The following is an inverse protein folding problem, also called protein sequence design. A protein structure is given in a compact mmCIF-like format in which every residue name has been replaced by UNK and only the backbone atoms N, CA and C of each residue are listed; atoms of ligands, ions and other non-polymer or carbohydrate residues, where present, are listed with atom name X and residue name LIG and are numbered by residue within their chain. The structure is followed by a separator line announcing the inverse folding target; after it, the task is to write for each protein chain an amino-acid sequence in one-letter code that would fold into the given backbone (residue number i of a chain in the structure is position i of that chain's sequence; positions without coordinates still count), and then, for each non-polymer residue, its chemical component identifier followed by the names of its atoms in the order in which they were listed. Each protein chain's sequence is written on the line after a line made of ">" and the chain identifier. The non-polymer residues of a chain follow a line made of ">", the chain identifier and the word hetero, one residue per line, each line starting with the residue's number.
data_IF_953590807911
#
_entry.id   IF_953590807911
#
_cell.length_a   1.000
_cell.length_b   1.000
_cell.length_c   1.000
_cell.angle_alpha   90.00
_cell.angle_beta   90.00
_cell.angle_gamma   90.00
#
_symmetry.space_group_name_H-M   'P 1'
#
loop_
_entity.id
_entity.type
_entity.pdbx_description
1 polymer ?
2 non-polymer ?
3 non-polymer ?
4 non-polymer ?
5 water ?
#
# COMPACT_ATOMS: atom_id res chain seq x y z
N UNK A 1 -11.67 -2.78 2.64
CA UNK A 1 -11.84 -1.46 3.20
C UNK A 1 -13.07 -0.75 2.66
N UNK A 2 -13.04 0.59 2.67
CA UNK A 2 -14.15 1.39 2.14
C UNK A 2 -14.07 1.62 0.64
N UNK A 3 -12.89 1.52 0.04
CA UNK A 3 -12.73 1.79 -1.38
C UNK A 3 -12.34 0.51 -2.11
N UNK A 4 -12.49 0.55 -3.44
CA UNK A 4 -12.10 -0.58 -4.27
C UNK A 4 -10.57 -0.61 -4.37
N UNK A 5 -10.04 -1.78 -4.78
CA UNK A 5 -8.59 -1.96 -4.75
C UNK A 5 -7.82 -1.00 -5.66
N UNK A 6 -8.26 -0.68 -6.88
CA UNK A 6 -7.48 0.29 -7.67
C UNK A 6 -7.30 1.62 -6.96
N UNK A 7 -8.38 2.17 -6.41
CA UNK A 7 -8.25 3.44 -5.72
C UNK A 7 -7.45 3.29 -4.43
N UNK A 8 -7.64 2.18 -3.72
CA UNK A 8 -6.86 1.95 -2.50
C UNK A 8 -5.38 1.90 -2.81
N UNK A 9 -4.99 1.17 -3.86
CA UNK A 9 -3.57 1.04 -4.19
C UNK A 9 -2.96 2.40 -4.50
N UNK A 10 -3.70 3.29 -5.17
CA UNK A 10 -3.16 4.60 -5.48
C UNK A 10 -3.00 5.44 -4.21
N UNK A 11 -4.02 5.41 -3.34
CA UNK A 11 -3.91 6.16 -2.11
C UNK A 11 -2.75 5.64 -1.28
N UNK A 12 -2.66 4.31 -1.14
CA UNK A 12 -1.60 3.76 -0.31
C UNK A 12 -0.22 4.16 -0.83
N UNK A 13 -0.04 4.20 -2.15
CA UNK A 13 1.23 4.63 -2.71
C UNK A 13 1.52 6.11 -2.43
N UNK A 14 0.51 6.98 -2.52
CA UNK A 14 0.72 8.39 -2.21
C UNK A 14 1.16 8.53 -0.77
N UNK A 15 0.40 7.90 0.15
CA UNK A 15 0.71 8.01 1.57
C UNK A 15 2.10 7.45 1.87
N UNK A 16 2.42 6.26 1.33
CA UNK A 16 3.74 5.67 1.61
C UNK A 16 4.87 6.54 1.05
N UNK A 17 4.68 7.10 -0.15
CA UNK A 17 5.69 8.02 -0.69
C UNK A 17 5.89 9.20 0.25
N UNK A 18 4.78 9.71 0.81
CA UNK A 18 4.87 10.86 1.72
C UNK A 18 5.57 10.48 3.04
N UNK A 19 5.33 9.27 3.54
CA UNK A 19 6.01 8.81 4.74
C UNK A 19 7.50 8.77 4.51
N UNK A 20 7.90 8.16 3.39
CA UNK A 20 9.32 8.09 3.06
C UNK A 20 9.95 9.48 3.00
N UNK A 21 9.23 10.43 2.40
CA UNK A 21 9.66 11.80 2.31
C UNK A 21 9.86 12.40 3.68
N UNK A 22 8.86 12.25 4.56
CA UNK A 22 8.93 12.93 5.84
C UNK A 22 10.01 12.37 6.74
N UNK A 23 10.44 11.13 6.52
CA UNK A 23 11.51 10.57 7.35
C UNK A 23 12.90 11.11 7.01
N UNK A 24 13.10 11.63 5.79
CA UNK A 24 14.45 11.93 5.30
C UNK A 24 15.00 13.15 6.02
N UNK A 25 16.27 13.08 6.44
CA UNK A 25 16.84 14.17 7.22
C UNK A 25 16.75 15.51 6.49
N UNK A 26 16.85 15.51 5.15
CA UNK A 26 16.78 16.75 4.39
C UNK A 26 15.41 17.39 4.48
N UNK A 27 14.39 16.61 4.81
CA UNK A 27 13.03 17.08 4.90
C UNK A 27 12.66 17.39 6.33
N UNK A 28 13.14 16.54 7.25
CA UNK A 28 12.84 16.71 8.66
C UNK A 28 13.26 18.09 9.17
N UNK A 29 14.38 18.62 8.68
CA UNK A 29 14.87 19.90 9.18
C UNK A 29 14.09 21.08 8.66
N UNK A 30 13.15 20.88 7.76
CA UNK A 30 12.43 22.02 7.24
C UNK A 30 11.09 22.13 7.94
N UNK A 31 10.50 23.33 7.97
CA UNK A 31 9.21 23.51 8.66
C UNK A 31 8.05 22.79 7.98
N UNK A 32 6.99 22.58 8.77
CA UNK A 32 5.82 21.89 8.26
C UNK A 32 5.26 22.54 7.01
N UNK A 33 5.26 23.89 6.94
CA UNK A 33 4.67 24.52 5.77
C UNK A 33 5.36 24.07 4.49
N UNK A 34 6.68 24.00 4.48
CA UNK A 34 7.44 23.58 3.30
C UNK A 34 7.04 22.17 2.89
N UNK A 35 7.02 21.27 3.86
CA UNK A 35 6.79 19.90 3.44
C UNK A 35 5.32 19.65 3.10
N UNK A 36 4.38 20.34 3.76
CA UNK A 36 2.98 20.18 3.43
C UNK A 36 2.69 20.76 2.05
N UNK A 37 3.22 21.95 1.76
CA UNK A 37 3.04 22.48 0.41
C UNK A 37 3.64 21.54 -0.63
N UNK A 38 4.79 20.95 -0.33
CA UNK A 38 5.34 19.99 -1.28
C UNK A 38 4.38 18.83 -1.50
N UNK A 39 3.88 18.24 -0.40
CA UNK A 39 3.00 17.08 -0.58
C UNK A 39 1.71 17.46 -1.29
N UNK A 40 1.20 18.67 -1.03
CA UNK A 40 0.05 19.18 -1.76
C UNK A 40 0.35 19.22 -3.26
N UNK A 41 1.56 19.64 -3.62
CA UNK A 41 1.93 19.68 -5.04
C UNK A 41 1.97 18.29 -5.68
N UNK A 42 2.15 17.24 -4.90
CA UNK A 42 2.15 15.88 -5.39
C UNK A 42 0.76 15.26 -5.41
N UNK A 43 -0.28 16.05 -5.15
CA UNK A 43 -1.63 15.57 -5.26
C UNK A 43 -2.22 14.96 -4.00
N UNK A 44 -1.53 15.03 -2.87
CA UNK A 44 -2.11 14.47 -1.65
C UNK A 44 -3.22 15.35 -1.13
N UNK A 45 -4.28 14.71 -0.64
CA UNK A 45 -5.32 15.44 0.08
C UNK A 45 -4.88 15.80 1.48
N UNK A 46 -5.64 16.68 2.11
CA UNK A 46 -5.30 17.07 3.47
C UNK A 46 -5.25 15.86 4.39
N UNK A 47 -6.21 14.93 4.21
CA UNK A 47 -6.28 13.75 5.06
C UNK A 47 -5.13 12.79 4.76
N UNK A 48 -4.72 12.68 3.49
CA UNK A 48 -3.56 11.86 3.17
C UNK A 48 -2.28 12.44 3.77
N UNK A 49 -2.13 13.75 3.71
CA UNK A 49 -1.00 14.42 4.37
C UNK A 49 -1.02 14.08 5.85
N UNK A 50 -2.18 14.27 6.50
CA UNK A 50 -2.22 13.98 7.92
C UNK A 50 -1.81 12.53 8.22
N UNK A 51 -2.33 11.58 7.44
CA UNK A 51 -2.02 10.18 7.66
C UNK A 51 -0.52 9.93 7.50
N UNK A 52 0.08 10.62 6.55
CA UNK A 52 1.51 10.46 6.37
C UNK A 52 2.28 10.95 7.59
N UNK A 53 1.90 12.11 8.15
CA UNK A 53 2.59 12.56 9.35
C UNK A 53 2.39 11.58 10.50
N UNK A 54 1.16 11.03 10.64
CA UNK A 54 0.95 10.02 11.68
C UNK A 54 1.86 8.83 11.49
N UNK A 55 1.92 8.31 10.27
CA UNK A 55 2.64 7.04 10.05
C UNK A 55 4.14 7.27 10.14
N UNK A 56 4.58 8.49 9.86
CA UNK A 56 5.98 8.85 10.05
C UNK A 56 6.34 9.11 11.51
N UNK A 57 5.38 8.98 12.43
CA UNK A 57 5.70 9.29 13.82
C UNK A 57 5.88 10.77 14.10
N UNK A 58 5.24 11.63 13.30
CA UNK A 58 5.42 13.07 13.36
C UNK A 58 4.07 13.76 13.35
N UNK A 59 3.12 13.22 14.14
CA UNK A 59 1.73 13.68 14.10
C UNK A 59 1.58 15.19 14.25
N UNK A 60 0.84 15.76 13.32
CA UNK A 60 0.38 17.16 13.37
C UNK A 60 -1.14 17.13 13.48
N UNK A 61 -1.75 17.96 14.33
CA UNK A 61 -3.20 17.99 14.37
C UNK A 61 -3.80 18.35 13.01
N UNK A 62 -4.85 17.61 12.63
CA UNK A 62 -5.51 17.81 11.35
C UNK A 62 -5.94 19.26 11.15
N UNK A 63 -6.40 19.94 12.21
CA UNK A 63 -6.82 21.33 11.97
C UNK A 63 -5.66 22.21 11.54
N UNK A 64 -4.45 21.91 12.03
CA UNK A 64 -3.27 22.68 11.68
C UNK A 64 -2.80 22.33 10.28
N UNK A 65 -2.93 21.07 9.89
CA UNK A 65 -2.59 20.70 8.50
C UNK A 65 -3.55 21.39 7.54
N UNK A 66 -4.87 21.39 7.84
CA UNK A 66 -5.83 22.05 7.00
C UNK A 66 -5.49 23.53 6.80
N UNK A 67 -5.04 24.20 7.90
CA UNK A 67 -4.79 25.62 7.73
C UNK A 67 -3.58 25.85 6.83
N UNK A 68 -2.53 25.03 6.96
CA UNK A 68 -1.34 25.19 6.12
C UNK A 68 -1.60 24.76 4.68
N UNK A 69 -2.46 23.74 4.49
CA UNK A 69 -2.79 23.34 3.13
C UNK A 69 -3.31 24.51 2.32
N UNK A 70 -4.09 25.38 2.97
CA UNK A 70 -4.78 26.51 2.33
C UNK A 70 -5.84 27.07 3.28
N UNK B 2 -7.72 -31.92 1.26
CA UNK B 2 -7.66 -30.72 0.42
C UNK B 2 -8.23 -29.51 1.17
N UNK B 3 -8.12 -28.32 0.56
CA UNK B 3 -8.63 -27.11 1.18
C UNK B 3 -10.10 -27.26 1.55
N UNK B 4 -10.46 -26.79 2.73
CA UNK B 4 -11.85 -26.86 3.13
C UNK B 4 -12.67 -25.88 2.31
N UNK B 5 -13.95 -26.20 2.11
CA UNK B 5 -14.77 -25.39 1.20
C UNK B 5 -14.93 -23.95 1.63
N UNK B 6 -15.15 -23.61 2.90
CA UNK B 6 -15.22 -22.18 3.25
C UNK B 6 -13.97 -21.44 2.84
N UNK B 7 -12.78 -22.02 3.12
CA UNK B 7 -11.53 -21.38 2.75
C UNK B 7 -11.42 -21.28 1.24
N UNK B 8 -11.85 -22.30 0.52
CA UNK B 8 -11.75 -22.25 -0.94
C UNK B 8 -12.64 -21.16 -1.47
N UNK B 9 -13.83 -21.00 -0.88
CA UNK B 9 -14.70 -19.92 -1.32
C UNK B 9 -14.02 -18.58 -1.12
N UNK B 10 -13.32 -18.41 0.01
CA UNK B 10 -12.58 -17.17 0.25
C UNK B 10 -11.45 -17.00 -0.74
N UNK B 11 -10.75 -18.08 -1.07
CA UNK B 11 -9.70 -17.99 -2.09
C UNK B 11 -10.28 -17.50 -3.41
N UNK B 12 -11.42 -18.06 -3.82
CA UNK B 12 -12.03 -17.62 -5.06
C UNK B 12 -12.35 -16.14 -5.01
N UNK B 13 -12.83 -15.64 -3.85
CA UNK B 13 -13.12 -14.21 -3.74
C UNK B 13 -11.85 -13.36 -3.89
N UNK B 14 -10.75 -13.77 -3.26
CA UNK B 14 -9.47 -13.07 -3.40
C UNK B 14 -9.07 -12.94 -4.87
N UNK B 15 -9.12 -14.07 -5.60
CA UNK B 15 -8.66 -14.10 -6.97
C UNK B 15 -9.57 -13.25 -7.84
N UNK B 16 -10.89 -13.33 -7.63
CA UNK B 16 -11.79 -12.50 -8.43
C UNK B 16 -11.57 -11.01 -8.15
N UNK B 17 -11.37 -10.64 -6.89
CA UNK B 17 -11.06 -9.24 -6.59
C UNK B 17 -9.78 -8.79 -7.28
N UNK B 18 -8.78 -9.67 -7.29
CA UNK B 18 -7.51 -9.35 -7.94
C UNK B 18 -7.67 -9.16 -9.44
N UNK B 19 -8.52 -9.99 -10.07
CA UNK B 19 -8.79 -9.82 -11.49
C UNK B 19 -9.42 -8.47 -11.75
N UNK B 20 -10.41 -8.09 -10.95
CA UNK B 20 -10.99 -6.76 -11.12
C UNK B 20 -9.91 -5.68 -11.02
N UNK B 21 -8.99 -5.83 -10.07
CA UNK B 21 -7.91 -4.87 -9.87
C UNK B 21 -7.05 -4.77 -11.11
N UNK B 22 -6.64 -5.91 -11.64
CA UNK B 22 -5.76 -5.91 -12.78
C UNK B 22 -6.42 -5.41 -14.06
N UNK B 23 -7.74 -5.44 -14.15
CA UNK B 23 -8.49 -4.93 -15.30
C UNK B 23 -8.65 -3.41 -15.27
N UNK B 24 -8.39 -2.76 -14.15
CA UNK B 24 -8.57 -1.32 -14.08
C UNK B 24 -7.60 -0.57 -15.00
N UNK B 25 -8.12 0.42 -15.75
CA UNK B 25 -7.31 1.09 -16.77
C UNK B 25 -6.08 1.79 -16.17
N UNK B 26 -6.19 2.35 -14.98
CA UNK B 26 -5.04 2.99 -14.35
C UNK B 26 -4.04 1.97 -13.82
N UNK B 27 -4.53 0.91 -13.19
CA UNK B 27 -3.66 -0.16 -12.72
C UNK B 27 -2.87 -0.77 -13.85
N UNK B 28 -3.50 -0.94 -15.02
CA UNK B 28 -2.82 -1.66 -16.11
C UNK B 28 -1.46 -1.06 -16.45
N UNK B 29 -1.33 0.26 -16.36
CA UNK B 29 -0.08 0.89 -16.80
C UNK B 29 0.98 0.95 -15.70
N UNK B 30 0.65 0.58 -14.47
CA UNK B 30 1.69 0.54 -13.45
C UNK B 30 2.62 -0.66 -13.60
N UNK B 31 3.78 -0.62 -12.96
CA UNK B 31 4.74 -1.73 -13.09
C UNK B 31 4.18 -3.03 -12.53
N UNK B 32 4.50 -4.12 -13.21
CA UNK B 32 4.01 -5.42 -12.76
C UNK B 32 4.47 -5.71 -11.34
N UNK B 33 5.71 -5.32 -11.00
CA UNK B 33 6.20 -5.58 -9.65
C UNK B 33 5.29 -4.94 -8.59
N UNK B 34 4.81 -3.70 -8.85
CA UNK B 34 3.97 -3.03 -7.87
C UNK B 34 2.60 -3.66 -7.78
N UNK B 35 2.07 -4.16 -8.90
CA UNK B 35 0.80 -4.91 -8.85
C UNK B 35 0.92 -6.15 -7.97
N UNK B 36 2.00 -6.91 -8.15
CA UNK B 36 2.27 -8.12 -7.38
C UNK B 36 2.41 -7.78 -5.90
N UNK B 37 3.15 -6.73 -5.59
CA UNK B 37 3.31 -6.32 -4.21
C UNK B 37 1.96 -5.98 -3.56
N UNK B 38 1.11 -5.23 -4.27
CA UNK B 38 -0.20 -4.88 -3.73
C UNK B 38 -1.04 -6.13 -3.50
N UNK B 39 -1.11 -7.01 -4.50
CA UNK B 39 -1.96 -8.19 -4.34
C UNK B 39 -1.48 -9.10 -3.22
N UNK B 40 -0.17 -9.25 -3.07
CA UNK B 40 0.33 -10.02 -1.92
C UNK B 40 -0.08 -9.37 -0.60
N UNK B 41 -0.08 -8.03 -0.55
CA UNK B 41 -0.50 -7.34 0.66
C UNK B 41 -1.96 -7.62 0.99
N UNK B 42 -2.76 -8.00 0.00
CA UNK B 42 -4.17 -8.36 0.20
C UNK B 42 -4.33 -9.83 0.51
N UNK B 43 -3.24 -10.55 0.73
CA UNK B 43 -3.31 -11.94 1.13
C UNK B 43 -3.27 -12.97 0.03
N UNK B 44 -3.08 -12.57 -1.24
CA UNK B 44 -2.91 -13.57 -2.27
C UNK B 44 -1.54 -14.19 -2.13
N UNK B 45 -1.48 -15.50 -2.32
CA UNK B 45 -0.18 -16.14 -2.48
C UNK B 45 0.37 -15.81 -3.85
N UNK B 46 1.67 -16.08 -4.02
CA UNK B 46 2.27 -15.87 -5.33
C UNK B 46 1.53 -16.65 -6.41
N UNK B 47 1.14 -17.89 -6.12
CA UNK B 47 0.39 -18.70 -7.08
C UNK B 47 -0.97 -18.08 -7.41
N UNK B 48 -1.64 -17.50 -6.42
CA UNK B 48 -2.93 -16.85 -6.65
C UNK B 48 -2.76 -15.60 -7.49
N UNK B 49 -1.67 -14.83 -7.26
CA UNK B 49 -1.36 -13.70 -8.14
C UNK B 49 -1.18 -14.18 -9.58
N UNK B 50 -0.45 -15.27 -9.79
CA UNK B 50 -0.28 -15.77 -11.13
C UNK B 50 -1.64 -16.11 -11.76
N UNK B 51 -2.51 -16.75 -10.99
CA UNK B 51 -3.83 -17.12 -11.50
C UNK B 51 -4.62 -15.87 -11.88
N UNK B 52 -4.47 -14.81 -11.08
CA UNK B 52 -5.21 -13.58 -11.35
C UNK B 52 -4.73 -12.94 -12.64
N UNK B 53 -3.41 -12.93 -12.89
CA UNK B 53 -2.91 -12.34 -14.13
C UNK B 53 -3.45 -13.09 -15.34
N UNK B 54 -3.48 -14.43 -15.26
CA UNK B 54 -3.98 -15.26 -16.35
C UNK B 54 -5.46 -14.96 -16.62
N UNK B 55 -6.27 -14.92 -15.56
CA UNK B 55 -7.69 -14.66 -15.71
C UNK B 55 -7.97 -13.25 -16.20
N UNK B 56 -7.07 -12.31 -15.92
CA UNK B 56 -7.23 -10.93 -16.38
C UNK B 56 -6.72 -10.74 -17.80
N UNK B 57 -6.38 -11.83 -18.47
CA UNK B 57 -5.88 -11.80 -19.83
C UNK B 57 -4.50 -11.18 -19.96
N UNK B 58 -3.72 -11.21 -18.89
CA UNK B 58 -2.43 -10.56 -18.85
C UNK B 58 -1.44 -11.53 -18.23
N UNK B 59 -1.41 -12.73 -18.81
CA UNK B 59 -0.65 -13.83 -18.26
C UNK B 59 0.81 -13.50 -18.05
N UNK B 60 1.30 -13.73 -16.82
CA UNK B 60 2.73 -13.77 -16.52
C UNK B 60 3.00 -15.18 -16.00
N UNK B 61 3.87 -15.97 -16.63
CA UNK B 61 4.12 -17.32 -16.12
C UNK B 61 4.69 -17.29 -14.72
N UNK B 62 4.38 -18.35 -13.97
CA UNK B 62 4.76 -18.39 -12.56
C UNK B 62 6.26 -18.20 -12.37
N UNK B 63 7.09 -18.78 -13.25
CA UNK B 63 8.52 -18.60 -13.08
C UNK B 63 8.94 -17.15 -13.31
N UNK B 64 8.27 -16.44 -14.22
CA UNK B 64 8.57 -15.04 -14.44
C UNK B 64 8.10 -14.17 -13.27
N UNK B 65 6.98 -14.52 -12.65
CA UNK B 65 6.58 -13.77 -11.46
C UNK B 65 7.63 -13.94 -10.37
N UNK B 66 8.12 -15.16 -10.20
CA UNK B 66 9.19 -15.36 -9.24
C UNK B 66 10.45 -14.60 -9.63
N UNK B 67 10.70 -14.45 -10.93
CA UNK B 67 11.88 -13.72 -11.33
C UNK B 67 11.71 -12.24 -11.00
N UNK B 68 10.49 -11.72 -11.11
CA UNK B 68 10.25 -10.30 -10.81
C UNK B 68 10.51 -10.04 -9.34
N UNK B 69 10.19 -10.99 -8.46
CA UNK B 69 10.44 -10.89 -7.02
C UNK B 69 11.91 -11.09 -6.66
N UNK B 70 12.79 -11.21 -7.65
CA UNK B 70 14.22 -11.28 -7.40
C UNK B 70 14.95 -10.01 -7.89
N UNK C 1 -36.32 -38.24 -21.74
CA UNK C 1 -36.01 -36.87 -21.37
C UNK C 1 -35.28 -36.08 -22.44
N UNK C 2 -35.61 -36.33 -23.71
CA UNK C 2 -34.98 -35.62 -24.82
C UNK C 2 -35.96 -34.74 -25.60
N UNK C 3 -37.22 -34.65 -25.17
CA UNK C 3 -38.13 -33.75 -25.85
C UNK C 3 -37.63 -32.32 -25.82
N UNK C 4 -36.88 -31.96 -24.79
CA UNK C 4 -36.36 -30.62 -24.59
C UNK C 4 -35.04 -30.37 -25.28
N UNK C 5 -34.48 -31.33 -26.04
CA UNK C 5 -33.16 -31.08 -26.58
C UNK C 5 -33.13 -29.86 -27.50
N UNK C 6 -34.13 -29.62 -28.36
CA UNK C 6 -34.06 -28.40 -29.18
C UNK C 6 -33.93 -27.14 -28.36
N UNK C 7 -34.80 -26.95 -27.34
CA UNK C 7 -34.69 -25.76 -26.51
C UNK C 7 -33.38 -25.70 -25.76
N UNK C 8 -32.95 -26.86 -25.17
CA UNK C 8 -31.65 -26.90 -24.49
C UNK C 8 -30.53 -26.48 -25.41
N UNK C 9 -30.57 -26.93 -26.67
CA UNK C 9 -29.49 -26.63 -27.59
C UNK C 9 -29.42 -25.12 -27.89
N UNK C 10 -30.56 -24.43 -27.87
CA UNK C 10 -30.52 -22.98 -28.03
C UNK C 10 -29.77 -22.32 -26.87
N UNK C 11 -30.05 -22.76 -25.64
CA UNK C 11 -29.30 -22.26 -24.49
C UNK C 11 -27.83 -22.56 -24.63
N UNK C 12 -27.47 -23.80 -25.00
CA UNK C 12 -26.07 -24.17 -25.11
C UNK C 12 -25.36 -23.34 -26.18
N UNK C 13 -26.04 -23.07 -27.29
CA UNK C 13 -25.45 -22.23 -28.32
C UNK C 13 -25.13 -20.83 -27.82
N UNK C 14 -26.04 -20.23 -27.04
CA UNK C 14 -25.77 -18.92 -26.47
C UNK C 14 -24.58 -18.97 -25.54
N UNK C 15 -24.58 -19.94 -24.61
CA UNK C 15 -23.47 -20.06 -23.66
C UNK C 15 -22.17 -20.33 -24.38
N UNK C 16 -22.19 -21.16 -25.42
CA UNK C 16 -20.93 -21.46 -26.11
C UNK C 16 -20.41 -20.24 -26.86
N UNK C 17 -21.30 -19.45 -27.46
CA UNK C 17 -20.83 -18.22 -28.09
C UNK C 17 -20.24 -17.29 -27.05
N UNK C 18 -20.85 -17.26 -25.88
CA UNK C 18 -20.34 -16.40 -24.80
C UNK C 18 -18.97 -16.87 -24.33
N UNK C 19 -18.77 -18.19 -24.23
CA UNK C 19 -17.47 -18.70 -23.83
C UNK C 19 -16.40 -18.33 -24.84
N UNK C 20 -16.72 -18.47 -26.12
CA UNK C 20 -15.69 -18.13 -27.10
C UNK C 20 -15.42 -16.63 -27.10
N UNK C 21 -16.44 -15.81 -26.87
CA UNK C 21 -16.25 -14.38 -26.72
C UNK C 21 -15.30 -14.10 -25.57
N UNK C 22 -15.55 -14.72 -24.43
CA UNK C 22 -14.74 -14.43 -23.25
C UNK C 22 -13.32 -14.93 -23.38
N UNK C 23 -13.09 -15.97 -24.20
CA UNK C 23 -11.73 -16.47 -24.41
C UNK C 23 -10.91 -15.57 -25.31
N UNK C 24 -11.56 -14.78 -26.16
CA UNK C 24 -10.80 -13.96 -27.11
C UNK C 24 -9.84 -13.03 -26.37
N UNK C 25 -8.59 -12.96 -26.84
CA UNK C 25 -7.60 -12.21 -26.08
C UNK C 25 -7.95 -10.72 -25.95
N UNK C 26 -8.63 -10.14 -26.94
CA UNK C 26 -9.03 -8.73 -26.85
C UNK C 26 -10.12 -8.54 -25.81
N UNK C 27 -11.03 -9.50 -25.72
CA UNK C 27 -12.10 -9.43 -24.75
C UNK C 27 -11.57 -9.71 -23.35
N UNK C 28 -10.67 -10.69 -23.23
CA UNK C 28 -10.27 -11.18 -21.92
C UNK C 28 -9.59 -10.09 -21.11
N UNK C 29 -8.94 -9.14 -21.79
CA UNK C 29 -8.24 -8.07 -21.06
C UNK C 29 -9.16 -6.91 -20.69
N UNK C 30 -10.43 -6.91 -21.14
CA UNK C 30 -11.36 -5.84 -20.75
C UNK C 30 -12.11 -6.19 -19.47
N UNK C 31 -12.60 -5.18 -18.74
CA UNK C 31 -13.25 -5.42 -17.46
C UNK C 31 -14.56 -6.19 -17.57
N UNK C 32 -14.90 -6.89 -16.49
CA UNK C 32 -16.12 -7.69 -16.45
C UNK C 32 -17.38 -6.87 -16.76
N UNK C 33 -17.47 -5.62 -16.28
CA UNK C 33 -18.70 -4.84 -16.49
C UNK C 33 -19.06 -4.77 -17.96
N UNK C 34 -18.09 -4.38 -18.79
CA UNK C 34 -18.33 -4.24 -20.23
C UNK C 34 -18.72 -5.56 -20.86
N UNK C 35 -18.04 -6.64 -20.48
CA UNK C 35 -18.35 -7.95 -21.07
C UNK C 35 -19.74 -8.44 -20.66
N UNK C 36 -20.08 -8.30 -19.38
CA UNK C 36 -21.38 -8.74 -18.88
C UNK C 36 -22.50 -7.97 -19.59
N UNK C 37 -22.36 -6.65 -19.71
CA UNK C 37 -23.39 -5.93 -20.45
C UNK C 37 -23.43 -6.31 -21.91
N UNK C 38 -22.30 -6.57 -22.54
CA UNK C 38 -22.38 -7.05 -23.91
C UNK C 38 -23.22 -8.32 -23.95
N UNK C 39 -22.92 -9.27 -23.08
CA UNK C 39 -23.67 -10.55 -23.11
C UNK C 39 -25.14 -10.35 -22.76
N UNK C 40 -25.45 -9.43 -21.85
CA UNK C 40 -26.86 -9.16 -21.56
C UNK C 40 -27.58 -8.70 -22.83
N UNK C 41 -26.91 -7.85 -23.60
CA UNK C 41 -27.47 -7.35 -24.84
C UNK C 41 -27.70 -8.44 -25.87
N UNK C 42 -27.01 -9.58 -25.74
CA UNK C 42 -27.23 -10.72 -26.62
C UNK C 42 -28.31 -11.66 -26.09
N UNK C 43 -29.00 -11.29 -25.02
CA UNK C 43 -30.10 -12.08 -24.53
C UNK C 43 -29.73 -13.14 -23.52
N UNK C 44 -28.49 -13.18 -23.05
CA UNK C 44 -28.15 -14.12 -21.99
C UNK C 44 -28.80 -13.70 -20.68
N UNK C 45 -29.31 -14.69 -19.91
CA UNK C 45 -29.74 -14.43 -18.54
C UNK C 45 -28.52 -14.29 -17.63
N UNK C 46 -28.74 -13.76 -16.44
CA UNK C 46 -27.66 -13.65 -15.45
C UNK C 46 -26.99 -15.00 -15.24
N UNK C 47 -27.79 -16.06 -15.13
CA UNK C 47 -27.23 -17.39 -14.88
C UNK C 47 -26.45 -17.92 -16.07
N UNK C 48 -26.91 -17.64 -17.30
CA UNK C 48 -26.13 -18.03 -18.48
C UNK C 48 -24.82 -17.26 -18.54
N UNK C 49 -24.85 -15.97 -18.21
CA UNK C 49 -23.59 -15.22 -18.16
C UNK C 49 -22.65 -15.85 -17.13
N UNK C 50 -23.18 -16.15 -15.94
CA UNK C 50 -22.36 -16.79 -14.91
C UNK C 50 -21.79 -18.10 -15.41
N UNK C 51 -22.60 -18.91 -16.07
CA UNK C 51 -22.11 -20.18 -16.58
C UNK C 51 -21.04 -19.98 -17.62
N UNK C 52 -21.16 -18.95 -18.46
CA UNK C 52 -20.15 -18.72 -19.48
C UNK C 52 -18.80 -18.38 -18.85
N UNK C 53 -18.80 -17.53 -17.83
CA UNK C 53 -17.55 -17.19 -17.17
C UNK C 53 -16.93 -18.43 -16.54
N UNK C 54 -17.76 -19.29 -15.93
CA UNK C 54 -17.25 -20.54 -15.35
C UNK C 54 -16.62 -21.43 -16.43
N UNK C 55 -17.34 -21.64 -17.54
CA UNK C 55 -16.87 -22.57 -18.57
C UNK C 55 -15.64 -22.03 -19.26
N UNK C 56 -15.43 -20.71 -19.24
CA UNK C 56 -14.22 -20.13 -19.81
C UNK C 56 -13.06 -20.14 -18.82
N UNK C 57 -13.22 -20.74 -17.65
CA UNK C 57 -12.16 -20.71 -16.67
C UNK C 57 -11.94 -19.35 -16.07
N UNK C 58 -12.99 -18.54 -16.00
CA UNK C 58 -12.90 -17.17 -15.55
C UNK C 58 -14.01 -16.88 -14.55
N UNK C 59 -14.26 -17.81 -13.62
CA UNK C 59 -15.42 -17.70 -12.72
C UNK C 59 -15.45 -16.38 -11.98
N UNK C 60 -16.62 -15.72 -12.03
CA UNK C 60 -16.99 -14.55 -11.25
C UNK C 60 -18.09 -14.92 -10.27
N UNK C 61 -18.03 -14.44 -9.04
CA UNK C 61 -19.12 -14.69 -8.08
C UNK C 61 -20.43 -14.15 -8.63
N UNK C 62 -21.47 -14.98 -8.54
CA UNK C 62 -22.77 -14.62 -9.11
C UNK C 62 -23.27 -13.28 -8.58
N UNK C 63 -23.01 -12.96 -7.31
CA UNK C 63 -23.52 -11.70 -6.78
C UNK C 63 -22.87 -10.51 -7.48
N UNK C 64 -21.62 -10.65 -7.92
CA UNK C 64 -20.99 -9.58 -8.69
C UNK C 64 -21.63 -9.45 -10.07
N UNK C 65 -22.02 -10.56 -10.69
CA UNK C 65 -22.72 -10.50 -11.97
C UNK C 65 -24.08 -9.85 -11.79
N UNK C 66 -24.79 -10.24 -10.74
CA UNK C 66 -26.12 -9.67 -10.49
C UNK C 66 -26.04 -8.17 -10.35
N UNK C 67 -24.96 -7.64 -9.76
CA UNK C 67 -24.82 -6.18 -9.64
C UNK C 67 -24.86 -5.52 -11.00
N UNK C 68 -24.13 -6.07 -11.96
CA UNK C 68 -24.00 -5.43 -13.26
C UNK C 68 -25.26 -5.63 -14.10
N UNK C 69 -25.87 -6.80 -14.02
CA UNK C 69 -27.04 -7.07 -14.83
C UNK C 69 -28.22 -6.26 -14.33
N UNK D 2 7.89 -27.11 -0.48
CA UNK D 2 8.49 -25.97 -1.15
C UNK D 2 9.95 -25.81 -0.72
N UNK D 3 10.23 -24.71 -0.01
CA UNK D 3 11.60 -24.37 0.35
C UNK D 3 12.05 -25.12 1.60
N UNK D 4 13.35 -25.45 1.66
CA UNK D 4 13.87 -26.18 2.80
C UNK D 4 13.83 -25.29 4.03
N UNK D 5 13.52 -25.91 5.18
CA UNK D 5 13.30 -25.11 6.38
C UNK D 5 14.53 -24.33 6.82
N UNK D 6 15.76 -24.84 6.79
CA UNK D 6 16.89 -24.00 7.21
C UNK D 6 16.99 -22.73 6.39
N UNK D 7 16.89 -22.84 5.06
CA UNK D 7 16.93 -21.65 4.20
C UNK D 7 15.79 -20.68 4.51
N UNK D 8 14.59 -21.19 4.76
CA UNK D 8 13.48 -20.31 5.06
C UNK D 8 13.69 -19.59 6.39
N UNK D 9 14.25 -20.30 7.38
CA UNK D 9 14.50 -19.63 8.65
C UNK D 9 15.52 -18.51 8.47
N UNK D 10 16.50 -18.72 7.60
CA UNK D 10 17.50 -17.68 7.40
C UNK D 10 16.90 -16.48 6.69
N UNK D 11 15.99 -16.72 5.74
CA UNK D 11 15.22 -15.63 5.14
C UNK D 11 14.50 -14.83 6.23
N UNK D 12 13.82 -15.53 7.14
CA UNK D 12 13.09 -14.80 8.17
C UNK D 12 14.00 -14.02 9.10
N UNK D 13 15.18 -14.58 9.42
CA UNK D 13 16.10 -13.82 10.27
C UNK D 13 16.59 -12.56 9.58
N UNK D 14 16.89 -12.67 8.27
CA UNK D 14 17.33 -11.48 7.55
C UNK D 14 16.27 -10.40 7.59
N UNK D 15 15.00 -10.78 7.35
CA UNK D 15 13.92 -9.79 7.38
C UNK D 15 13.79 -9.20 8.78
N UNK D 16 13.82 -10.05 9.83
CA UNK D 16 13.68 -9.50 11.18
C UNK D 16 14.81 -8.55 11.53
N UNK D 17 16.04 -8.90 11.16
CA UNK D 17 17.17 -8.00 11.40
C UNK D 17 17.00 -6.72 10.62
N UNK D 18 16.49 -6.83 9.39
CA UNK D 18 16.31 -5.62 8.59
C UNK D 18 15.27 -4.70 9.21
N UNK D 19 14.20 -5.26 9.74
CA UNK D 19 13.16 -4.42 10.37
C UNK D 19 13.74 -3.68 11.57
N UNK D 20 14.51 -4.37 12.40
CA UNK D 20 15.14 -3.70 13.54
C UNK D 20 16.06 -2.59 13.07
N UNK D 21 16.81 -2.85 12.00
CA UNK D 21 17.68 -1.83 11.43
C UNK D 21 16.88 -0.59 11.03
N UNK D 22 15.78 -0.82 10.31
CA UNK D 22 14.99 0.29 9.79
C UNK D 22 14.29 1.08 10.90
N UNK D 23 14.10 0.46 12.06
CA UNK D 23 13.47 1.19 13.16
C UNK D 23 14.47 2.05 13.93
N UNK D 24 15.78 1.85 13.71
CA UNK D 24 16.77 2.59 14.47
C UNK D 24 16.67 4.08 14.17
N UNK D 25 16.71 4.90 15.21
CA UNK D 25 16.48 6.32 15.01
C UNK D 25 17.52 6.98 14.12
N UNK D 26 18.76 6.51 14.15
CA UNK D 26 19.78 7.11 13.29
C UNK D 26 19.60 6.63 11.85
N UNK D 27 19.31 5.34 11.70
CA UNK D 27 19.09 4.79 10.35
C UNK D 27 17.93 5.50 9.69
N UNK D 28 16.88 5.79 10.47
CA UNK D 28 15.60 6.18 9.90
C UNK D 28 15.68 7.44 9.06
N UNK D 29 16.60 8.36 9.38
CA UNK D 29 16.68 9.64 8.69
C UNK D 29 17.60 9.63 7.47
N UNK D 30 18.24 8.48 7.15
CA UNK D 30 19.20 8.47 6.06
C UNK D 30 18.46 8.25 4.74
N UNK D 31 19.09 8.49 3.58
CA UNK D 31 18.37 8.32 2.31
C UNK D 31 17.91 6.88 2.14
N UNK D 32 16.69 6.71 1.63
CA UNK D 32 16.13 5.38 1.48
C UNK D 32 17.03 4.50 0.60
N UNK D 33 17.59 5.08 -0.46
CA UNK D 33 18.44 4.29 -1.36
C UNK D 33 19.63 3.70 -0.61
N UNK D 34 20.18 4.47 0.33
CA UNK D 34 21.31 3.99 1.13
C UNK D 34 20.89 2.84 2.03
N UNK D 35 19.66 2.90 2.59
CA UNK D 35 19.19 1.79 3.40
C UNK D 35 19.07 0.51 2.56
N UNK D 36 18.53 0.64 1.36
CA UNK D 36 18.37 -0.49 0.45
C UNK D 36 19.73 -1.06 0.09
N UNK D 37 20.66 -0.18 -0.21
CA UNK D 37 22.03 -0.59 -0.51
C UNK D 37 22.63 -1.38 0.66
N UNK D 38 22.43 -0.90 1.90
CA UNK D 38 22.96 -1.63 3.03
C UNK D 38 22.33 -3.01 3.13
N UNK D 39 20.99 -3.10 3.02
CA UNK D 39 20.33 -4.39 3.15
C UNK D 39 20.78 -5.35 2.04
N UNK D 40 21.03 -4.85 0.83
CA UNK D 40 21.56 -5.72 -0.22
C UNK D 40 22.91 -6.27 0.19
N UNK D 41 23.73 -5.43 0.83
CA UNK D 41 25.06 -5.88 1.24
C UNK D 41 24.97 -6.98 2.28
N UNK D 42 23.85 -7.06 3.04
CA UNK D 42 23.70 -8.15 4.01
C UNK D 42 23.06 -9.39 3.40
N UNK D 43 22.88 -9.44 2.09
CA UNK D 43 22.37 -10.63 1.45
C UNK D 43 20.87 -10.75 1.33
N UNK D 44 20.12 -9.70 1.64
CA UNK D 44 18.68 -9.79 1.45
C UNK D 44 18.35 -9.82 -0.03
N UNK D 45 17.35 -10.62 -0.38
CA UNK D 45 16.75 -10.54 -1.71
C UNK D 45 15.87 -9.30 -1.85
N UNK D 46 15.51 -8.99 -3.10
CA UNK D 46 14.60 -7.86 -3.33
C UNK D 46 13.27 -8.05 -2.62
N UNK D 47 12.73 -9.26 -2.63
CA UNK D 47 11.48 -9.48 -1.91
C UNK D 47 11.67 -9.32 -0.41
N UNK D 48 12.81 -9.77 0.12
CA UNK D 48 13.06 -9.60 1.55
C UNK D 48 13.21 -8.12 1.93
N UNK D 49 13.92 -7.32 1.11
CA UNK D 49 13.99 -5.89 1.38
C UNK D 49 12.60 -5.30 1.36
N UNK D 50 11.80 -5.68 0.36
CA UNK D 50 10.46 -5.13 0.25
C UNK D 50 9.64 -5.46 1.47
N UNK D 51 9.68 -6.72 1.92
CA UNK D 51 8.94 -7.15 3.09
C UNK D 51 9.40 -6.42 4.35
N UNK D 52 10.71 -6.19 4.46
CA UNK D 52 11.21 -5.51 5.64
C UNK D 52 10.69 -4.07 5.71
N UNK D 53 10.71 -3.34 4.59
CA UNK D 53 10.19 -1.97 4.62
C UNK D 53 8.70 -1.97 4.92
N UNK D 54 7.96 -2.93 4.35
CA UNK D 54 6.54 -3.02 4.69
C UNK D 54 6.34 -3.26 6.18
N UNK D 55 7.07 -4.22 6.74
CA UNK D 55 6.87 -4.58 8.16
C UNK D 55 7.33 -3.48 9.09
N UNK D 56 8.29 -2.67 8.67
CA UNK D 56 8.72 -1.52 9.45
C UNK D 56 7.77 -0.30 9.35
N UNK D 57 6.66 -0.42 8.61
CA UNK D 57 5.76 0.70 8.34
C UNK D 57 6.34 1.74 7.43
N UNK D 58 7.27 1.33 6.55
CA UNK D 58 8.04 2.23 5.69
C UNK D 58 8.02 1.73 4.26
N UNK D 59 6.86 1.30 3.79
CA UNK D 59 6.71 0.66 2.47
C UNK D 59 7.35 1.47 1.35
N UNK D 60 8.15 0.79 0.54
CA UNK D 60 8.72 1.29 -0.71
C UNK D 60 8.20 0.45 -1.85
N UNK D 61 7.86 1.03 -3.01
CA UNK D 61 7.38 0.18 -4.12
C UNK D 61 8.44 -0.81 -4.60
N UNK D 62 8.00 -2.04 -4.78
CA UNK D 62 8.92 -3.09 -5.22
C UNK D 62 9.67 -2.67 -6.48
N UNK D 63 9.02 -1.94 -7.40
CA UNK D 63 9.70 -1.56 -8.64
C UNK D 63 10.89 -0.64 -8.35
N UNK D 64 10.78 0.23 -7.34
CA UNK D 64 11.90 1.10 -6.99
C UNK D 64 12.99 0.34 -6.28
N UNK D 65 12.62 -0.63 -5.47
CA UNK D 65 13.64 -1.49 -4.86
C UNK D 65 14.41 -2.25 -5.94
N UNK D 66 13.69 -2.77 -6.95
CA UNK D 66 14.35 -3.51 -8.03
C UNK D 66 15.32 -2.64 -8.80
N UNK D 67 14.94 -1.38 -9.04
CA UNK D 67 15.82 -0.46 -9.75
C UNK D 67 17.17 -0.35 -9.05
N UNK D 68 17.17 -0.33 -7.72
CA UNK D 68 18.43 -0.23 -6.98
C UNK D 68 19.16 -1.57 -6.92
N UNK D 69 18.44 -2.67 -6.71
CA UNK D 69 19.08 -3.93 -6.39
C UNK D 69 19.34 -4.84 -7.58
N UNK D 70 18.60 -4.68 -8.67
CA UNK D 70 18.75 -5.61 -9.81
C UNK D 70 19.95 -5.19 -10.63
N UNK E 3 -1.63 5.06 29.45
CA UNK E 3 -1.93 6.48 29.63
C UNK E 3 -3.38 6.74 29.22
N UNK E 4 -4.09 7.59 29.97
CA UNK E 4 -5.48 7.87 29.64
C UNK E 4 -5.55 8.66 28.35
N UNK E 5 -6.63 8.45 27.60
CA UNK E 5 -6.67 9.04 26.26
C UNK E 5 -6.65 10.55 26.24
N UNK E 6 -7.36 11.28 27.11
CA UNK E 6 -7.22 12.74 27.06
C UNK E 6 -5.76 13.20 27.24
N UNK E 7 -5.04 12.58 28.17
CA UNK E 7 -3.64 12.95 28.37
C UNK E 7 -2.80 12.60 27.16
N UNK E 8 -3.03 11.43 26.57
CA UNK E 8 -2.31 11.04 25.37
C UNK E 8 -2.55 12.05 24.25
N UNK E 9 -3.79 12.50 24.10
CA UNK E 9 -4.08 13.45 23.07
C UNK E 9 -3.40 14.79 23.33
N UNK E 10 -3.38 15.22 24.61
CA UNK E 10 -2.67 16.45 24.93
C UNK E 10 -1.17 16.33 24.68
N UNK E 11 -0.58 15.13 24.91
CA UNK E 11 0.83 14.91 24.58
C UNK E 11 1.11 15.10 23.10
N UNK E 12 0.29 14.50 22.22
CA UNK E 12 0.50 14.69 20.78
C UNK E 12 0.53 16.17 20.42
N UNK E 13 -0.41 16.95 20.98
CA UNK E 13 -0.47 18.38 20.69
C UNK E 13 0.75 19.11 21.23
N UNK E 14 1.18 18.74 22.44
CA UNK E 14 2.36 19.36 23.06
C UNK E 14 3.60 19.17 22.20
N UNK E 15 3.86 17.93 21.78
CA UNK E 15 5.08 17.66 21.03
C UNK E 15 5.01 18.29 19.64
N UNK E 16 3.85 18.23 18.97
CA UNK E 16 3.73 18.88 17.67
C UNK E 16 3.97 20.38 17.75
N UNK E 17 3.41 21.03 18.79
CA UNK E 17 3.66 22.47 18.93
C UNK E 17 5.13 22.75 19.23
N UNK E 18 5.77 21.87 19.99
CA UNK E 18 7.18 22.04 20.32
C UNK E 18 8.05 21.92 19.08
N UNK E 19 7.71 20.99 18.18
CA UNK E 19 8.49 20.89 16.95
C UNK E 19 8.34 22.18 16.14
N UNK E 20 7.12 22.67 16.01
CA UNK E 20 6.93 23.89 15.25
C UNK E 20 7.67 25.06 15.89
N UNK E 21 7.69 25.11 17.23
CA UNK E 21 8.45 26.14 17.93
C UNK E 21 9.92 26.08 17.53
N UNK E 22 10.49 24.89 17.58
CA UNK E 22 11.91 24.71 17.25
C UNK E 22 12.22 25.01 15.79
N UNK E 23 11.27 24.79 14.88
CA UNK E 23 11.50 25.13 13.47
C UNK E 23 11.44 26.63 13.18
N UNK E 24 10.88 27.43 14.07
CA UNK E 24 10.69 28.84 13.76
C UNK E 24 12.02 29.55 13.61
N UNK E 25 12.10 30.42 12.58
CA UNK E 25 13.36 31.10 12.24
C UNK E 25 13.87 31.98 13.38
N UNK E 26 12.96 32.67 14.08
CA UNK E 26 13.37 33.49 15.23
C UNK E 26 13.84 32.61 16.39
N UNK E 27 13.09 31.54 16.69
CA UNK E 27 13.45 30.67 17.80
C UNK E 27 14.80 29.99 17.55
N UNK E 28 15.07 29.55 16.32
CA UNK E 28 16.21 28.66 16.12
C UNK E 28 17.54 29.35 16.43
N UNK E 29 17.62 30.67 16.32
CA UNK E 29 18.87 31.38 16.63
C UNK E 29 18.99 31.78 18.09
N UNK E 30 18.05 31.38 18.94
CA UNK E 30 18.17 31.67 20.36
C UNK E 30 18.91 30.55 21.06
N UNK E 31 19.43 30.79 22.27
CA UNK E 31 20.23 29.76 22.91
C UNK E 31 19.37 28.54 23.25
N UNK E 32 20.01 27.39 23.14
CA UNK E 32 19.32 26.12 23.42
C UNK E 32 18.74 26.14 24.82
N UNK E 33 19.47 26.73 25.77
CA UNK E 33 19.01 26.77 27.15
C UNK E 33 17.64 27.43 27.23
N UNK E 34 17.44 28.51 26.46
CA UNK E 34 16.17 29.24 26.52
C UNK E 34 15.07 28.44 25.84
N UNK E 35 15.43 27.73 24.77
CA UNK E 35 14.45 26.86 24.10
C UNK E 35 13.96 25.79 25.05
N UNK E 36 14.88 25.17 25.79
CA UNK E 36 14.51 24.10 26.71
C UNK E 36 13.68 24.68 27.84
N UNK E 37 14.12 25.82 28.39
CA UNK E 37 13.34 26.45 29.46
C UNK E 37 11.92 26.71 29.01
N UNK E 38 11.74 27.23 27.81
CA UNK E 38 10.40 27.52 27.33
C UNK E 38 9.57 26.25 27.22
N UNK E 39 10.13 25.20 26.61
CA UNK E 39 9.37 23.97 26.48
C UNK E 39 9.02 23.36 27.84
N UNK E 40 9.95 23.43 28.80
CA UNK E 40 9.63 22.95 30.15
C UNK E 40 8.46 23.72 30.71
N UNK E 41 8.42 25.03 30.46
CA UNK E 41 7.30 25.83 30.97
C UNK E 41 5.98 25.44 30.33
N UNK E 42 6.02 24.77 29.18
CA UNK E 42 4.83 24.30 28.50
C UNK E 42 4.43 22.89 28.90
N UNK E 43 5.05 22.34 29.92
CA UNK E 43 4.63 21.05 30.44
C UNK E 43 5.28 19.85 29.76
N UNK E 44 6.23 20.04 28.86
CA UNK E 44 6.89 18.88 28.27
C UNK E 44 7.76 18.16 29.30
N UNK E 45 7.75 16.83 29.22
CA UNK E 45 8.67 16.01 29.98
C UNK E 45 10.04 16.05 29.35
N UNK E 46 11.03 15.55 30.10
CA UNK E 46 12.37 15.44 29.57
C UNK E 46 12.37 14.67 28.26
N UNK E 47 11.67 13.53 28.24
CA UNK E 47 11.65 12.70 27.04
C UNK E 47 10.96 13.42 25.90
N UNK E 48 9.92 14.22 26.21
CA UNK E 48 9.23 14.97 25.16
C UNK E 48 10.12 16.06 24.57
N UNK E 49 10.93 16.73 25.41
CA UNK E 49 11.86 17.74 24.91
C UNK E 49 12.85 17.10 23.98
N UNK E 50 13.45 15.97 24.39
CA UNK E 50 14.35 15.24 23.52
C UNK E 50 13.66 14.87 22.22
N UNK E 51 12.45 14.33 22.33
CA UNK E 51 11.68 13.95 21.14
C UNK E 51 11.41 15.15 20.24
N UNK E 52 11.11 16.32 20.81
CA UNK E 52 10.85 17.49 19.97
C UNK E 52 12.08 17.90 19.14
N UNK E 53 13.27 17.93 19.76
CA UNK E 53 14.47 18.28 19.00
C UNK E 53 14.76 17.26 17.90
N UNK E 54 14.60 15.99 18.21
CA UNK E 54 14.82 14.92 17.21
C UNK E 54 13.86 15.06 16.04
N UNK E 55 12.57 15.26 16.33
CA UNK E 55 11.57 15.33 15.28
C UNK E 55 11.69 16.59 14.46
N UNK E 56 12.41 17.59 14.95
CA UNK E 56 12.71 18.79 14.19
C UNK E 56 13.98 18.65 13.38
N UNK E 57 14.59 17.47 13.43
CA UNK E 57 15.83 17.24 12.70
C UNK E 57 17.00 17.98 13.29
N UNK E 58 17.01 18.21 14.61
CA UNK E 58 18.02 19.01 15.24
C UNK E 58 18.75 18.17 16.29
N UNK E 59 20.03 18.50 16.49
CA UNK E 59 20.85 17.76 17.45
C UNK E 59 20.25 17.92 18.84
N UNK E 60 20.04 16.81 19.52
CA UNK E 60 19.52 16.82 20.88
C UNK E 60 20.54 17.32 21.90
N UNK E 61 20.36 18.55 22.45
CA UNK E 61 21.25 19.03 23.53
C UNK E 61 21.06 18.26 24.83
N UNK E 62 21.46 16.98 24.89
CA UNK E 62 21.03 16.13 25.98
C UNK E 62 21.49 16.61 27.35
N UNK E 63 22.68 17.21 27.42
CA UNK E 63 23.21 17.54 28.72
C UNK E 63 22.30 18.53 29.38
N UNK E 64 22.09 19.65 28.67
CA UNK E 64 21.37 20.68 29.38
C UNK E 64 19.92 20.35 29.45
N UNK E 65 19.41 19.51 28.55
CA UNK E 65 18.06 19.05 28.80
C UNK E 65 18.01 18.41 30.18
N UNK E 66 18.99 17.54 30.47
CA UNK E 66 18.96 16.89 31.77
C UNK E 66 19.28 17.88 32.90
N UNK E 67 20.22 18.81 32.68
CA UNK E 67 20.46 19.82 33.70
C UNK E 67 19.23 20.72 33.91
N UNK E 68 18.55 21.11 32.82
CA UNK E 68 17.42 22.02 32.98
C UNK E 68 16.17 21.31 33.50
N UNK E 69 15.93 20.08 33.07
CA UNK E 69 14.69 19.39 33.42
C UNK E 69 14.73 18.72 34.79
N UNK E 70 15.84 18.84 35.52
CA UNK E 70 16.00 18.20 36.83
C UNK E 70 14.75 18.34 37.71
#
# INVERSE_FOLDING_TARGET
>A
GAMAWPEESEKRKRVSSAVQFLHDSRVKITPAANKIQFLKSKGLTTEEVCEAFEKAGQTIPLDEIKKIMN
>B
GAMAWPEESEKRKRVSSAVQFLHDSRVKITPAANKIQFLKSKGLTTEEVCEAFEKAGQTIPLDEIKKIMN
>C
GAMAWPEESEKRKRVSSAVQFLHDSRVKITPAANKIQFLKSKGLTTEEVCEAFEKAGQTIPLDEIKKIMN
>D
GAMAWPEESEKRKRVSSAVQFLHDSRVKITPAANKIQFLKSKGLTTEEVCEAFEKAGQTIPLDEIKKIMN
>E
GAMAWPEESEKRKRVSSAVQFLHDSRVKITPAANKIQFLKSKGLTTEEVCEAFEKAGQTIPLDEIKKIMN
#
